data_IF_423241381683
#
_entry.id   IF_423241381683
#
_cell.length_a   1.000
_cell.length_b   1.000
_cell.length_c   1.000
_cell.angle_alpha   90.00
_cell.angle_beta   90.00
_cell.angle_gamma   90.00
#
_symmetry.space_group_name_H-M   'P 1'
#
loop_
_entity.id
_entity.type
_entity.pdbx_description
1 polymer ?
#
# COMPACT_ATOMS: atom_id res chain seq x y z
N UNK A 1 10.29 -7.13 19.01
CA UNK A 1 10.23 -7.21 17.70
C UNK A 1 9.20 -8.38 17.82
N UNK A 2 7.67 -8.09 16.69
CA UNK A 2 6.95 -9.08 16.40
C UNK A 2 7.19 -9.60 15.13
N UNK A 3 6.64 -10.55 14.54
CA UNK A 3 7.57 -11.81 13.64
C UNK A 3 6.38 -12.42 12.84
N UNK A 4 5.88 -11.80 11.13
CA UNK A 4 5.23 -12.49 10.71
C UNK A 4 5.99 -12.84 9.25
N UNK A 5 5.29 -14.38 9.15
CA UNK A 5 6.24 -14.89 7.89
C UNK A 5 4.99 -15.14 6.74
N UNK A 6 5.28 -14.80 5.59
CA UNK A 6 4.58 -15.01 4.38
C UNK A 6 4.58 -16.52 3.79
N UNK A 7 3.89 -17.47 4.14
CA UNK A 7 4.12 -18.22 3.04
C UNK A 7 2.99 -18.25 1.55
N UNK A 8 4.44 -18.10 0.83
CA UNK A 8 4.07 -18.10 -0.61
C UNK A 8 4.82 -19.04 -1.73
N UNK A 9 4.92 -19.31 -2.44
CA UNK A 9 6.19 -20.08 -3.76
C UNK A 9 7.59 -19.47 -2.98
N UNK A 10 7.68 -18.66 -2.47
CA UNK A 10 9.09 -17.94 -1.61
C UNK A 10 8.69 -17.48 -0.42
N UNK A 11 8.83 -18.43 0.92
CA UNK A 11 8.41 -17.54 2.27
C UNK A 11 9.51 -16.69 2.53
N UNK A 12 9.00 -15.73 3.03
CA UNK A 12 9.74 -14.53 3.79
C UNK A 12 9.29 -13.93 4.67
N UNK A 13 10.12 -13.67 5.76
CA UNK A 13 9.55 -12.86 6.74
C UNK A 13 9.44 -11.21 7.47
N UNK A 14 8.29 -10.74 7.90
CA UNK A 14 7.88 -9.52 8.22
C UNK A 14 8.59 -9.14 9.24
N UNK A 15 9.38 -7.90 9.62
CA UNK A 15 9.55 -7.39 11.53
C UNK A 15 9.29 -6.49 11.69
N UNK A 16 8.78 -6.55 12.29
CA UNK A 16 7.50 -5.12 12.96
C UNK A 16 8.67 -4.66 14.58
N UNK A 17 9.34 -3.78 14.46
CA UNK A 17 9.89 -2.98 15.43
C UNK A 17 10.41 -1.58 15.30
N UNK A 18 10.45 -0.77 16.83
CA UNK A 18 10.98 0.12 16.93
C UNK A 18 12.81 0.14 16.40
N UNK A 19 13.47 0.81 15.79
CA UNK A 19 14.71 0.72 16.40
C UNK A 19 15.38 -0.17 14.51
N UNK A 20 14.36 -0.59 13.59
CA UNK A 20 15.12 -1.75 12.69
C UNK A 20 15.96 -1.38 11.75
N UNK A 21 15.92 -0.52 11.42
CA UNK A 21 17.32 0.66 10.60
C UNK A 21 18.49 0.33 10.96
N UNK A 22 18.89 0.46 12.37
CA UNK A 22 20.51 0.27 12.90
C UNK A 22 20.57 -0.80 12.86
N UNK A 23 19.32 -1.85 12.80
CA UNK A 23 19.76 -3.36 12.80
C UNK A 23 19.86 -4.30 11.83
N UNK A 24 19.03 -3.61 10.02
CA UNK A 24 19.41 -3.94 8.98
C UNK A 24 20.04 -4.38 8.61
N UNK A 25 21.54 -4.09 8.80
CA UNK A 25 22.53 -4.60 8.53
C UNK A 25 22.62 -6.32 8.78
N UNK A 26 22.47 -6.47 10.18
CA UNK A 26 22.26 -7.63 11.21
C UNK A 26 21.13 -8.67 10.58
N UNK A 27 20.12 -8.12 10.50
CA UNK A 27 18.61 -8.93 9.98
C UNK A 27 18.83 -9.42 8.31
N UNK A 28 19.41 -8.30 7.54
CA UNK A 28 19.57 -9.29 6.10
C UNK A 28 20.76 -9.92 6.13
N UNK A 29 21.49 -9.74 6.89
CA UNK A 29 22.76 -10.99 7.23
C UNK A 29 22.08 -12.34 7.63
N UNK A 30 21.16 -12.44 8.18
CA UNK A 30 20.53 -13.42 8.38
C UNK A 30 19.73 -14.41 7.31
N UNK A 31 19.72 -13.57 6.29
CA UNK A 31 18.40 -14.21 5.32
C UNK A 31 18.99 -13.92 3.78
N UNK A 32 20.71 -13.63 3.89
CA UNK A 32 21.78 -13.01 2.27
C UNK A 32 22.61 -13.03 2.97
N UNK A 33 23.79 -13.86 2.20
CA UNK A 33 25.07 -14.12 1.65
C UNK A 33 25.33 -12.94 1.06
N UNK A 34 24.78 -12.38 0.43
CA UNK A 34 25.23 -11.24 -0.66
C UNK A 34 26.50 -10.67 -0.08
N UNK A 35 27.50 -10.29 -1.31
CA UNK A 35 28.76 -9.46 -0.59
C UNK A 35 28.11 -8.39 -1.14
N UNK A 36 27.33 -8.05 -1.59
CA UNK A 36 27.01 -6.15 -2.49
C UNK A 36 25.66 -6.11 -2.53
N UNK A 37 25.36 -4.71 -1.81
CA UNK A 37 23.72 -4.41 -1.70
C UNK A 37 23.87 -3.25 -2.40
N UNK A 38 22.61 -2.60 -3.56
CA UNK A 38 22.27 -1.59 -4.41
C UNK A 38 21.38 -1.02 -3.34
N UNK A 39 21.38 -0.18 -2.56
CA UNK A 39 20.29 0.53 -1.72
C UNK A 39 19.81 1.14 -2.72
N UNK A 40 18.60 1.51 -3.15
CA UNK A 40 17.71 2.38 -3.71
C UNK A 40 16.51 3.38 -2.94
N UNK A 41 16.76 4.49 -3.39
CA UNK A 41 15.44 5.75 -2.22
C UNK A 41 15.44 6.41 -3.03
N UNK A 42 14.28 7.80 -2.51
CA UNK A 42 13.72 8.70 -3.28
C UNK A 42 14.58 9.89 -2.58
N UNK A 43 14.68 10.99 -3.28
CA UNK A 43 14.96 12.24 -2.64
C UNK A 43 14.59 12.99 -1.18
N UNK A 44 13.53 12.91 -0.84
CA UNK A 44 13.08 13.15 0.10
C UNK A 44 13.28 12.03 1.07
N UNK A 45 13.08 10.55 1.55
CA UNK A 45 13.62 9.50 2.56
C UNK A 45 15.40 9.91 2.41
N UNK A 46 16.07 9.63 1.27
CA UNK A 46 17.49 9.13 1.18
C UNK A 46 18.22 10.16 2.28
N UNK A 47 18.02 11.19 2.18
CA UNK A 47 18.27 12.65 3.67
C UNK A 47 18.13 12.12 4.90
N UNK A 48 17.07 11.84 5.10
CA UNK A 48 16.20 11.30 6.95
C UNK A 48 17.01 9.92 6.98
N UNK A 49 17.38 9.28 6.33
CA UNK A 49 17.49 7.61 6.92
C UNK A 49 18.37 6.89 6.14
N UNK A 50 18.91 7.08 4.78
CA UNK A 50 19.68 6.50 3.83
C UNK A 50 21.27 6.20 4.52
N UNK A 51 21.81 7.43 5.04
CA UNK A 51 23.32 6.94 5.90
C UNK A 51 22.91 6.40 7.10
N UNK A 52 22.36 6.08 7.45
CA UNK A 52 21.76 5.41 8.85
C UNK A 52 21.40 3.89 8.34
N UNK A 53 21.02 2.93 7.37
CA UNK A 53 20.57 2.25 6.75
C UNK A 53 22.19 1.85 5.76
N UNK A 54 22.89 2.36 5.12
CA UNK A 54 24.10 2.38 4.57
C UNK A 54 25.12 2.23 5.67
N UNK A 55 25.07 2.84 7.32
CA UNK A 55 26.19 2.26 7.75
C UNK A 55 25.80 1.26 8.79
N UNK A 56 24.21 0.91 9.06
CA UNK A 56 24.11 -0.32 9.31
C UNK A 56 24.65 -1.82 8.35
N UNK A 57 23.76 -1.62 7.39
CA UNK A 57 24.63 -2.49 6.07
C UNK A 57 26.14 -2.88 5.59
N UNK A 58 26.99 -1.17 5.98
CA UNK A 58 28.02 -1.63 5.94
C UNK A 58 28.88 -1.87 7.03
N UNK A 59 28.16 -2.26 7.95
CA UNK A 59 29.11 -2.46 9.51
C UNK A 59 28.81 -4.23 9.64
N UNK A 60 27.24 -4.60 8.81
CA UNK A 60 27.03 -6.11 8.69
C UNK A 60 28.39 -6.55 7.25
N UNK A 61 29.20 -6.15 7.21
CA UNK A 61 30.54 -6.69 6.12
C UNK A 61 30.13 -6.20 4.68
N UNK A 62 28.88 -5.47 4.18
CA UNK A 62 28.36 -5.68 3.21
C UNK A 62 28.63 -4.51 2.30
N UNK A 63 28.76 -4.41 1.26
CA UNK A 63 29.35 -3.67 0.18
C UNK A 63 28.44 -2.73 -0.50
N UNK A 64 27.97 -1.25 -0.37
CA UNK A 64 27.12 -0.93 -0.36
C UNK A 64 27.38 0.27 -1.39
N UNK A 65 26.16 0.35 -3.02
CA UNK A 65 26.43 1.12 -3.73
C UNK A 65 24.65 1.96 -3.44
N UNK A 66 24.80 3.17 -3.74
CA UNK A 66 23.24 3.91 -3.54
C UNK A 66 22.80 4.32 -4.50
N UNK A 67 21.94 3.86 -5.23
CA UNK A 67 20.88 5.29 -6.27
C UNK A 67 19.94 5.88 -5.51
N UNK A 68 19.75 7.09 -5.18
CA UNK A 68 18.45 7.53 -5.26
C UNK A 68 18.23 8.82 -6.56
N UNK A 69 16.20 8.50 -6.65
CA UNK A 69 15.55 9.11 -7.43
C UNK A 69 14.70 10.17 -7.06
N UNK A 70 14.42 10.99 -7.74
CA UNK A 70 13.51 12.05 -7.53
C UNK A 70 11.95 11.34 -6.70
N UNK A 71 11.56 11.91 -5.67
CA UNK A 71 10.34 11.73 -5.27
C UNK A 71 8.96 11.77 -5.98
N UNK A 72 8.08 11.00 -5.75
CA UNK A 72 6.95 11.20 -6.06
C UNK A 72 5.96 10.35 -7.30
N UNK A 73 5.21 10.00 -7.67
CA UNK A 73 4.50 9.24 -8.90
C UNK A 73 4.99 9.44 -9.93
N UNK A 74 5.13 10.65 -10.35
CA UNK A 74 6.10 11.13 -11.49
C UNK A 74 7.05 10.51 -11.86
N UNK A 75 7.70 10.21 -11.21
CA UNK A 75 8.71 8.79 -11.33
C UNK A 75 8.61 7.86 -10.85
N UNK A 76 7.36 7.31 -11.29
CA UNK A 76 6.93 5.98 -11.16
C UNK A 76 7.06 5.24 -12.78
N UNK A 77 7.87 5.22 -13.25
CA UNK A 77 7.64 5.07 -15.37
C UNK A 77 8.66 4.14 -15.44
N UNK A 78 8.60 3.31 -16.61
CA UNK A 78 10.12 2.80 -17.19
C UNK A 78 10.85 2.82 -17.26
N UNK A 79 11.33 4.25 -17.49
CA UNK A 79 12.89 5.01 -17.51
C UNK A 79 13.09 5.08 -16.48
N UNK A 80 12.62 5.11 -15.05
CA UNK A 80 13.30 5.03 -13.92
C UNK A 80 13.98 3.83 -13.58
N UNK A 81 12.73 2.74 -13.79
CA UNK A 81 13.67 1.74 -13.25
C UNK A 81 15.03 0.80 -14.31
N UNK A 82 14.55 1.22 -15.58
CA UNK A 82 15.67 1.21 -16.72
C UNK A 82 16.84 1.69 -16.12
N UNK A 83 16.38 3.09 -15.77
CA UNK A 83 18.07 3.59 -14.92
C UNK A 83 18.35 2.87 -13.83
N UNK A 84 17.37 2.81 -12.59
CA UNK A 84 18.27 1.65 -11.60
C UNK A 84 18.60 -0.05 -12.36
N UNK A 85 18.29 -0.32 -13.60
CA UNK A 85 19.01 -1.38 -13.80
C UNK A 85 20.40 -1.26 -14.27
N UNK A 86 20.64 -0.17 -15.54
CA UNK A 86 21.60 0.49 -15.90
C UNK A 86 22.83 1.03 -14.87
N UNK A 87 22.30 0.91 -13.44
CA UNK A 87 22.98 1.40 -12.35
C UNK A 87 23.74 0.22 -11.82
N UNK A 88 23.04 -1.05 -11.49
CA UNK A 88 23.32 -1.95 -10.99
C UNK A 88 24.26 -2.52 -11.47
N UNK A 89 23.78 -2.41 -13.01
CA UNK A 89 24.92 -3.11 -14.08
C UNK A 89 26.34 -2.44 -14.44
N UNK A 90 26.33 -1.09 -14.13
CA UNK A 90 27.77 -0.49 -13.89
C UNK A 90 28.09 -0.76 -12.39
N UNK A 91 27.63 -0.79 -11.39
CA UNK A 91 28.14 -1.27 -10.40
C UNK A 91 28.53 -2.37 -10.24
N UNK A 92 28.07 -3.50 -11.17
CA UNK A 92 28.49 -4.69 -11.37
C UNK A 92 28.22 -5.84 -10.47
N UNK A 93 27.06 -5.44 -10.33
CA UNK A 93 26.30 -6.14 -9.23
C UNK A 93 25.56 -7.89 -10.14
N UNK A 94 25.79 -8.81 -9.43
CA UNK A 94 25.62 -10.11 -10.06
C UNK A 94 24.10 -10.89 -9.41
N UNK A 95 24.01 -12.20 -9.66
CA UNK A 95 22.98 -12.71 -9.71
C UNK A 95 23.11 -13.05 -8.07
N UNK A 96 23.83 -13.25 -7.67
CA UNK A 96 24.01 -13.65 -6.10
C UNK A 96 24.03 -11.53 -5.22
N UNK A 97 23.98 -10.65 -5.57
CA UNK A 97 23.60 -9.70 -5.23
C UNK A 97 22.20 -9.46 -4.71
N UNK A 98 22.03 -8.38 -3.58
CA UNK A 98 20.65 -7.37 -3.08
C UNK A 98 20.68 -6.37 -3.27
N UNK A 99 19.21 -5.97 -3.68
CA UNK A 99 18.33 -5.07 -3.74
C UNK A 99 17.75 -4.79 -2.29
N UNK A 100 18.26 -3.26 -1.82
CA UNK A 100 17.16 -2.90 -0.86
C UNK A 100 16.51 -1.76 -0.83
N UNK A 101 15.48 -2.02 -1.15
CA UNK A 101 14.76 -0.71 -1.04
C UNK A 101 13.73 -0.17 -0.11
N UNK A 102 14.56 1.20 0.21
CA UNK A 102 14.33 2.39 1.53
C UNK A 102 13.71 3.52 0.75
N UNK A 103 12.07 3.09 1.18
CA UNK A 103 11.26 4.24 0.46
C UNK A 103 9.85 3.97 1.31
N UNK A 104 9.00 5.17 0.26
CA UNK A 104 7.35 4.71 0.18
C UNK A 104 6.98 3.27 -0.67
N UNK A 105 5.43 3.49 -1.03
CA UNK A 105 5.29 2.37 -1.97
C UNK A 105 5.80 2.58 -3.24
N UNK A 106 5.77 3.56 -4.10
CA UNK A 106 6.75 4.41 -5.29
C UNK A 106 8.10 3.52 -5.18
N UNK A 107 8.84 4.01 -4.17
CA UNK A 107 9.87 2.89 -4.36
C UNK A 107 10.36 1.46 -4.38
N UNK A 108 9.19 0.72 -3.13
CA UNK A 108 9.05 -0.50 -3.07
C UNK A 108 8.71 -1.23 -4.48
N UNK A 109 7.68 -0.55 -4.86
CA UNK A 109 7.41 -1.29 -6.28
C UNK A 109 8.67 -1.11 -7.18
N UNK A 110 9.35 0.43 -7.84
CA UNK A 110 9.60 0.58 -8.99
C UNK A 110 11.37 -0.58 -8.48
N UNK A 111 11.70 -0.94 -7.07
CA UNK A 111 13.07 -1.12 -6.76
C UNK A 111 12.98 -2.63 -7.03
N UNK A 112 11.23 -3.64 -6.39
CA UNK A 112 11.26 -4.35 -6.38
C UNK A 112 10.84 -5.28 -8.14
N UNK A 113 10.41 -4.20 -8.82
CA UNK A 113 10.30 -4.86 -10.51
C UNK A 113 12.20 -4.60 -11.41
N UNK A 114 12.93 -3.37 -10.53
CA UNK A 114 14.34 -3.34 -11.08
C UNK A 114 14.83 -4.95 -11.09
N UNK A 115 14.82 -5.33 -9.61
CA UNK A 115 15.28 -6.49 -8.74
C UNK A 115 14.63 -7.46 -9.98
N UNK A 116 13.03 -7.51 -10.21
CA UNK A 116 12.68 -8.79 -10.52
C UNK A 116 13.28 -8.91 -12.28
N UNK A 117 13.68 -7.44 -13.25
CA UNK A 117 13.73 -8.24 -14.25
C UNK A 117 15.78 -7.85 -14.64
N UNK A 118 16.56 -7.36 -13.13
CA UNK A 118 17.81 -7.47 -13.88
C UNK A 118 18.18 -8.86 -13.83
N UNK A 119 19.15 -9.45 -14.64
CA UNK A 119 19.71 -10.34 -14.51
C UNK A 119 18.56 -11.25 -14.77
N UNK A 120 16.92 -11.18 -14.66
CA UNK A 120 15.67 -12.58 -14.78
C UNK A 120 15.80 -12.46 -13.17
N UNK A 121 15.97 -11.68 -12.46
CA UNK A 121 15.68 -11.78 -11.66
C UNK A 121 16.96 -12.20 -9.72
N UNK A 122 16.72 -10.76 -9.37
CA UNK A 122 17.67 -10.74 -8.16
C UNK A 122 16.62 -10.88 -7.05
N UNK A 123 17.38 -10.96 -5.53
CA UNK A 123 17.02 -10.79 -4.31
C UNK A 123 16.69 -9.43 -3.86
N UNK A 124 15.43 -9.12 -3.26
CA UNK A 124 15.14 -7.87 -2.44
C UNK A 124 14.44 -7.77 -0.92
N UNK A 125 14.84 -6.53 -0.21
CA UNK A 125 14.26 -6.43 1.03
C UNK A 125 13.59 -4.95 0.87
N UNK A 126 12.52 -4.89 1.40
CA UNK A 126 11.69 -3.69 1.24
C UNK A 126 12.07 -3.45 2.93
N UNK A 127 12.06 -1.54 3.17
CA UNK A 127 12.24 -0.84 4.13
C UNK A 127 11.28 0.12 3.87
N UNK A 128 9.87 -0.32 4.14
CA UNK A 128 8.86 0.47 3.77
C UNK A 128 8.83 1.95 5.04
N UNK A 129 9.13 3.20 4.55
CA UNK A 129 8.84 4.81 5.24
C UNK A 129 7.58 5.21 5.40
N UNK A 130 6.79 4.62 5.01
CA UNK A 130 4.91 5.56 4.56
C UNK A 130 4.15 5.06 5.34
N UNK A 131 3.23 4.99 6.23
CA UNK A 131 1.96 4.37 6.42
C UNK A 131 1.59 3.16 5.62
N UNK A 132 1.07 3.49 4.27
CA UNK A 132 0.39 2.99 3.42
C UNK A 132 1.48 2.14 2.56
N UNK A 133 2.94 1.91 2.64
CA UNK A 133 3.70 0.95 2.79
C UNK A 133 4.11 0.12 3.45
N UNK A 134 3.67 0.19 5.13
CA UNK A 134 4.00 -0.40 6.21
C UNK A 134 2.97 -1.38 6.12
N UNK A 135 1.42 -0.89 6.13
CA UNK A 135 0.37 -1.84 6.23
C UNK A 135 -0.16 -2.47 4.90
N UNK A 136 0.09 -2.05 3.78
CA UNK A 136 -0.14 -2.52 2.32
C UNK A 136 0.92 -2.85 1.68
N UNK A 137 1.49 -1.58 0.75
CA UNK A 137 2.49 -1.86 -0.33
C UNK A 137 3.52 -2.94 -0.54
N UNK A 138 4.41 -3.00 0.84
CA UNK A 138 5.28 -4.09 0.81
C UNK A 138 4.84 -5.30 1.24
N UNK A 139 3.66 -5.93 1.14
CA UNK A 139 3.48 -7.38 1.50
C UNK A 139 2.68 -7.76 -0.07
N UNK A 140 3.20 -8.86 -0.28
CA UNK A 140 2.61 -9.82 -1.55
C UNK A 140 2.85 -9.55 -2.92
N UNK A 141 3.82 -9.16 -3.09
CA UNK A 141 5.23 -9.35 -3.80
C UNK A 141 4.85 -8.61 -5.29
N UNK A 142 3.50 -7.64 -5.29
CA UNK A 142 3.07 -6.88 -6.37
C UNK A 142 4.04 -5.76 -6.47
N UNK A 143 5.00 -5.67 -7.79
CA UNK A 143 5.86 -4.94 -7.93
C UNK A 143 5.38 -4.08 -9.70
N UNK A 144 6.27 -2.86 -9.95
CA UNK A 144 5.75 -2.52 -11.04
C UNK A 144 5.73 -0.91 -11.31
N UNK A 145 5.58 -0.18 -12.55
CA UNK A 145 5.50 1.02 -12.69
C UNK A 145 4.40 1.51 -13.53
N UNK A 146 3.98 2.74 -13.51
CA UNK A 146 2.61 3.50 -14.87
C UNK A 146 2.79 3.40 -16.03
N UNK A 147 1.85 3.46 -16.26
CA UNK A 147 2.29 3.68 -18.42
C UNK A 147 1.19 4.83 -18.53
N UNK A 148 1.66 5.38 -19.50
CA UNK A 148 0.72 6.49 -20.02
C UNK A 148 -0.84 6.25 -19.95
N UNK A 149 -1.36 4.82 -20.28
CA UNK A 149 -2.55 4.28 -20.34
C UNK A 149 -3.39 3.67 -19.05
N UNK A 150 -2.32 4.09 -17.78
CA UNK A 150 -2.86 3.94 -16.47
C UNK A 150 -1.95 3.17 -15.46
N UNK A 151 -1.72 3.16 -13.93
CA UNK A 151 -1.64 2.93 -13.22
C UNK A 151 -1.03 1.77 -12.98
N UNK A 152 0.02 1.05 -12.55
CA UNK A 152 0.45 -0.01 -12.22
C UNK A 152 0.39 -1.16 -13.68
N UNK A 153 -0.13 -1.03 -15.13
CA UNK A 153 0.01 -1.62 -15.61
C UNK A 153 1.49 -2.43 -16.06
N UNK A 154 2.69 -2.58 -15.66
CA UNK A 154 3.71 -2.91 -16.23
C UNK A 154 4.81 -3.52 -14.79
N UNK A 155 4.77 -4.17 -14.48
CA UNK A 155 5.07 -5.03 -13.87
C UNK A 155 5.65 -6.47 -13.28
N UNK A 156 5.50 -7.10 -12.41
CA UNK A 156 6.47 -8.53 -11.72
C UNK A 156 5.38 -8.95 -10.48
N UNK A 157 4.95 -10.25 -10.03
CA UNK A 157 4.95 -10.79 -9.08
C UNK A 157 6.23 -11.23 -8.64
N UNK A 158 7.12 -10.27 -7.54
CA UNK A 158 8.45 -10.64 -7.07
C UNK A 158 8.44 -10.28 -5.32
N UNK A 159 8.62 -11.77 -5.17
CA UNK A 159 8.64 -11.42 -3.36
C UNK A 159 9.86 -10.69 -2.93
N UNK A 160 9.16 -10.21 -1.98
CA UNK A 160 11.13 -9.53 -0.99
C UNK A 160 11.44 -10.82 -0.31
N UNK A 161 12.35 -11.10 0.33
CA UNK A 161 13.29 -11.97 0.96
C UNK A 161 12.90 -11.73 2.38
N UNK A 162 12.65 -10.14 2.61
CA UNK A 162 12.73 -9.81 4.01
C UNK A 162 11.91 -8.49 4.01
N UNK A 163 11.00 -8.29 4.61
CA UNK A 163 10.23 -6.74 4.96
C UNK A 163 10.65 -6.33 6.62
N UNK A 164 11.51 -4.91 6.25
CA UNK A 164 11.59 -4.80 7.97
C UNK A 164 10.94 -3.43 8.05
N UNK A 165 9.83 -3.41 8.84
CA UNK A 165 9.45 -2.49 9.19
C UNK A 165 9.23 -1.51 10.39
N UNK A 166 9.62 -0.82 10.35
CA UNK A 166 10.08 0.25 11.53
C UNK A 166 9.32 1.48 11.78
N UNK A 167 8.02 1.63 12.74
CA UNK A 167 6.92 2.21 13.00
C UNK A 167 7.98 3.87 13.45
N UNK A 168 8.65 3.59 13.77
CA UNK A 168 9.22 5.16 14.53
C UNK A 168 9.91 6.48 12.83
N UNK A 169 9.85 5.34 12.18
CA UNK A 169 10.11 6.65 10.79
C UNK A 169 8.81 7.49 10.07
N UNK A 170 7.50 6.86 10.55
CA UNK A 170 6.47 7.77 10.47
C UNK A 170 6.23 9.07 11.51
N UNK A 171 7.69 9.10 12.55
CA UNK A 171 7.42 10.78 12.64
C UNK A 171 7.83 11.75 12.33
N UNK A 172 8.40 11.83 10.84
CA UNK A 172 9.08 12.34 9.77
C UNK A 172 7.64 12.42 8.96
N UNK A 173 6.57 11.56 8.64
CA UNK A 173 6.20 11.58 7.87
C UNK A 173 5.00 12.57 7.65
N UNK A 174 4.55 13.34 6.69
CA UNK A 174 4.14 14.53 6.92
C UNK A 174 2.57 14.07 7.10
N UNK A 175 1.96 14.71 7.67
CA UNK A 175 -0.04 14.64 7.57
C UNK A 175 -0.54 13.98 6.65
N UNK A 176 -0.32 14.68 5.63
CA UNK A 176 -0.88 14.48 3.90
C UNK A 176 -0.88 12.62 4.28
N UNK A 177 0.09 12.22 4.03
CA UNK A 177 1.46 10.61 3.64
C UNK A 177 0.59 9.80 5.03
N UNK A 178 0.39 10.10 6.52
CA UNK A 178 -0.05 9.70 7.12
C UNK A 178 -1.98 8.92 6.78
N UNK A 179 -2.38 10.62 6.85
CA UNK A 179 -3.97 10.48 6.59
C UNK A 179 -3.91 9.17 5.39
N UNK A 180 -2.98 9.08 4.17
CA UNK A 180 -3.38 8.49 2.96
C UNK A 180 -3.08 7.45 3.70
N UNK A 181 -2.31 6.72 4.32
CA UNK A 181 -1.99 5.69 4.80
C UNK A 181 -3.45 4.61 6.17
N UNK A 182 -3.96 5.59 6.30
CA UNK A 182 -4.95 5.65 7.19
C UNK A 182 -6.01 5.23 6.30
N UNK A 183 -6.25 5.45 4.78
CA UNK A 183 -7.27 4.93 4.21
C UNK A 183 -7.42 3.76 4.02
N UNK A 184 -6.15 3.26 3.49
CA UNK A 184 -5.92 1.44 3.86
C UNK A 184 -5.98 0.79 4.81
N UNK A 185 -5.71 1.50 5.90
CA UNK A 185 -6.04 0.90 7.90
C UNK A 185 -7.63 0.91 7.57
N UNK A 186 -8.19 1.84 7.30
CA UNK A 186 -9.78 2.10 7.53
C UNK A 186 -9.84 0.47 6.81
N UNK A 187 -9.90 0.56 5.53
CA UNK A 187 -10.38 -0.46 4.59
C UNK A 187 -9.91 -2.19 5.04
N UNK A 188 -8.82 -2.38 5.61
CA UNK A 188 -9.09 -3.59 6.58
C UNK A 188 -10.27 -3.61 7.46
N UNK A 189 -10.20 -2.80 8.18
CA UNK A 189 -11.65 -2.63 9.22
C UNK A 189 -12.50 -3.33 8.74
N UNK A 190 -13.13 -2.26 7.46
CA UNK A 190 -14.07 -2.76 6.51
C UNK A 190 -14.31 -3.97 6.08
N UNK A 191 -13.17 -4.55 5.74
CA UNK A 191 -13.49 -5.78 5.20
C UNK A 191 -12.72 -7.00 5.58
N UNK A 192 -12.44 -7.19 6.98
CA UNK A 192 -12.10 -8.23 7.33
C UNK A 192 -11.94 -7.89 8.76
N UNK A 193 -11.96 -6.98 9.51
CA UNK A 193 -11.83 -6.39 11.27
C UNK A 193 -13.00 -5.70 11.22
N UNK A 194 -14.19 -5.81 12.38
CA UNK A 194 -14.68 -4.52 13.04
C UNK A 194 -14.14 -4.84 14.25
N UNK A 195 -12.95 -5.29 14.56
CA UNK A 195 -12.55 -4.73 16.35
C UNK A 195 -11.91 -4.23 15.81
N UNK A 196 -10.74 -4.13 14.40
CA UNK A 196 -10.04 -3.05 14.06
C UNK A 196 -10.66 -1.81 14.01
N UNK A 197 -11.82 -1.93 12.91
CA UNK A 197 -12.56 -0.77 12.42
C UNK A 197 -13.34 0.18 14.41
N UNK A 198 -13.73 -0.57 14.99
CA UNK A 198 -14.36 -0.15 16.38
C UNK A 198 -13.01 0.25 17.07
N UNK A 199 -11.55 0.07 16.94
CA UNK A 199 -10.81 -0.18 17.58
C UNK A 199 -9.96 1.77 17.15
N UNK A 200 -10.22 1.82 15.71
CA UNK A 200 -10.45 3.13 15.64
C UNK A 200 -11.62 4.52 15.34
N UNK A 201 -12.56 3.99 15.82
CA UNK A 201 -13.18 4.85 16.36
C UNK A 201 -13.08 5.23 17.91
N UNK A 202 -12.79 4.50 18.46
CA UNK A 202 -12.92 4.89 19.58
C UNK A 202 -11.77 5.46 20.39
N UNK A 203 -10.73 5.57 19.19
CA UNK A 203 -8.69 5.92 19.46
C UNK A 203 -9.17 6.88 19.01
N UNK A 204 -8.19 8.49 20.17
CA UNK A 204 -8.19 9.81 19.34
C UNK A 204 -7.50 9.47 18.20
N UNK A 205 -8.01 10.38 17.11
CA UNK A 205 -7.32 10.78 16.07
C UNK A 205 -6.30 11.05 15.79
N UNK A 206 -5.59 10.33 15.28
CA UNK A 206 -4.12 10.68 15.16
C UNK A 206 -3.72 11.29 13.78
N UNK A 207 -2.48 12.49 14.07
CA UNK A 207 -1.76 13.33 12.54
C UNK A 207 -0.35 13.12 13.59
N UNK A 208 -0.10 13.20 12.57
CA UNK A 208 2.00 13.20 12.23
C UNK A 208 2.55 13.69 13.33
N UNK A 209 1.93 15.37 13.39
CA UNK A 209 2.00 16.05 14.50
C UNK A 209 2.05 15.95 15.96
N UNK A 210 0.86 15.63 16.06
CA UNK A 210 -0.17 15.77 17.43
C UNK A 210 -0.20 14.17 17.82
N UNK A 211 0.55 12.77 17.23
CA UNK A 211 -0.25 12.13 17.91
C UNK A 211 1.71 11.56 18.51
N UNK A 212 2.65 12.02 17.74
CA UNK A 212 4.18 11.64 18.18
C UNK A 212 3.96 12.03 19.61
N UNK A 213 3.27 13.28 19.65
CA UNK A 213 3.43 13.93 21.24
C UNK A 213 3.00 13.00 22.76
N UNK A 214 1.87 12.42 21.64
CA UNK A 214 0.72 11.80 22.87
C UNK A 214 1.41 10.11 22.52
N UNK A 215 2.32 9.55 21.27
CA UNK A 215 3.08 7.87 21.39
C UNK A 215 4.52 7.98 22.14
N UNK A 216 4.66 9.20 23.10
CA UNK A 216 5.29 9.38 24.17
C UNK A 216 4.82 9.21 25.48
N UNK A 217 3.80 8.31 25.48
CA UNK A 217 2.67 7.60 26.34
C UNK A 217 2.80 6.42 26.23
N UNK A 218 3.64 5.12 26.52
CA UNK A 218 3.85 3.76 25.85
C UNK A 218 2.37 2.98 25.55
N UNK A 219 1.13 3.66 26.02
CA UNK A 219 0.04 2.96 25.53
C UNK A 219 -0.63 3.52 23.76
N UNK A 220 -0.04 3.96 23.43
CA UNK A 220 -0.04 4.50 21.71
C UNK A 220 0.92 4.33 21.01
N UNK A 221 1.85 3.98 21.63
CA UNK A 221 3.18 3.34 20.74
C UNK A 221 2.93 2.31 20.46
N UNK A 222 2.32 1.52 21.60
CA UNK A 222 1.41 -0.20 21.51
C UNK A 222 0.62 -0.36 20.10
N UNK A 223 -0.21 0.56 19.92
CA UNK A 223 -1.19 0.88 18.97
C UNK A 223 -1.15 1.32 17.65
N UNK A 224 0.19 2.09 17.86
CA UNK A 224 0.50 1.82 16.09
C UNK A 224 1.30 0.70 15.69
N UNK A 225 1.90 -0.60 16.43
CA UNK A 225 2.47 -1.75 16.21
C UNK A 225 1.10 -2.37 16.27
N UNK A 226 0.51 -2.43 16.99
CA UNK A 226 -0.98 -3.21 16.60
C UNK A 226 -1.55 -3.05 15.73
N UNK A 227 -1.92 -2.01 15.29
CA UNK A 227 -2.47 -1.37 13.45
C UNK A 227 -2.06 -2.23 12.77
N UNK A 228 -0.37 -1.78 12.75
CA UNK A 228 0.27 -1.95 11.57
C UNK A 228 0.70 -3.52 11.41
N UNK A 229 0.55 -4.24 12.74
CA UNK A 229 0.61 -6.02 12.85
C UNK A 229 -1.14 -6.21 11.83
N UNK A 230 -1.81 -6.03 12.27
CA UNK A 230 -3.07 -6.32 12.03
C UNK A 230 -3.54 -6.27 10.61
N UNK A 231 -3.07 -5.39 10.36
CA UNK A 231 -3.13 -5.28 8.83
C UNK A 231 -2.69 -5.90 7.88
N UNK A 232 -1.36 -5.96 8.35
CA UNK A 232 -0.05 -6.74 7.96
C UNK A 232 -0.75 -8.13 8.03
N UNK A 233 -1.24 -8.37 9.19
CA UNK A 233 -1.43 -10.27 8.97
C UNK A 233 -2.39 -10.56 8.65
N UNK A 234 -3.81 -9.86 8.23
CA UNK A 234 -4.77 -9.64 7.07
C UNK A 234 -4.28 -9.49 5.94
N UNK A 235 -3.63 -8.92 5.54
CA UNK A 235 -3.35 -9.31 4.02
C UNK A 235 -2.32 -10.54 3.85
N UNK A 236 -1.41 -10.38 5.03
CA UNK A 236 -0.93 -12.22 4.75
C UNK A 236 -1.46 -13.09 4.37
N UNK A 237 -2.89 -13.51 4.97
CA UNK A 237 -3.78 -14.21 4.66
C UNK A 237 -4.51 -14.47 3.47
N UNK A 238 -5.12 -13.34 2.97
CA UNK A 238 -5.32 -13.19 1.52
C UNK A 238 -4.22 -13.40 0.28
N UNK A 239 -2.63 -12.58 0.83
CA UNK A 239 -2.07 -13.01 0.31
C UNK A 239 -1.47 -14.61 -0.32
N UNK A 240 -1.71 -15.01 1.11
CA UNK A 240 -1.31 -17.00 0.89
C UNK A 240 -2.59 -17.44 0.39
N UNK A 241 -3.82 -16.82 0.28
CA UNK A 241 -4.65 -17.89 -0.01
C UNK A 241 -4.78 -17.44 -2.21
N UNK A 242 -4.42 -16.44 -1.78
CA UNK A 242 -4.64 -15.86 -3.75
C UNK A 242 -3.04 -15.22 -3.81
N UNK A 243 -2.08 -15.63 -3.90
CA UNK A 243 -0.79 -14.94 -4.44
C UNK A 243 -0.75 -14.06 -5.80
N UNK A 244 -1.15 -14.26 -6.81
CA UNK A 244 -1.40 -13.85 -7.97
C UNK A 244 -2.97 -13.16 -8.41
N UNK A 245 -3.50 -12.73 -7.36
CA UNK A 245 -4.79 -12.09 -7.36
C UNK A 245 -6.03 -12.41 -8.46
N UNK A 246 -6.10 -13.86 -8.70
CA UNK A 246 -7.17 -14.61 -9.51
C UNK A 246 -8.49 -14.67 -8.63
N UNK A 247 -8.80 -14.53 -7.40
CA UNK A 247 -10.08 -14.76 -6.64
C UNK A 247 -10.12 -13.54 -5.27
N UNK A 248 -9.48 -14.48 -4.53
CA UNK A 248 -10.18 -14.21 -2.88
C UNK A 248 -9.68 -12.46 -2.65
N UNK A 249 -8.10 -12.06 -3.20
CA UNK A 249 -7.55 -11.12 -2.96
C UNK A 249 -7.92 -9.99 -3.84
N UNK A 250 -9.37 -9.99 -4.36
CA UNK A 250 -9.40 -8.90 -4.94
C UNK A 250 -10.15 -8.07 -4.26
N UNK A 251 -11.20 -9.12 -2.75
CA UNK A 251 -11.83 -8.22 -1.84
C UNK A 251 -10.72 -6.65 -1.30
N UNK A 252 -9.35 -6.55 -1.33
CA UNK A 252 -8.89 -5.90 -1.14
C UNK A 252 -9.14 -4.62 -1.88
N UNK A 253 -9.47 -4.59 -3.03
CA UNK A 253 -9.93 -3.69 -3.96
C UNK A 253 -11.36 -3.07 -3.65
N UNK A 254 -11.85 -2.84 -2.08
CA UNK A 254 -13.23 -2.23 -1.90
C UNK A 254 -12.81 -0.81 -1.62
N UNK A 255 -13.59 0.12 -2.12
CA UNK A 255 -13.26 1.10 -2.50
C UNK A 255 -12.47 1.72 -3.99
N UNK A 256 -11.71 0.84 -4.27
CA UNK A 256 -10.70 0.86 -5.68
C UNK A 256 -11.27 1.25 -6.92
N UNK A 257 -12.51 0.40 -7.23
CA UNK A 257 -13.19 0.73 -8.37
C UNK A 257 -13.49 2.37 -8.78
N UNK A 258 -14.45 2.80 -7.91
CA UNK A 258 -14.58 4.26 -7.87
C UNK A 258 -13.26 5.33 -7.16
N UNK A 259 -12.22 4.96 -6.39
CA UNK A 259 -11.32 5.44 -6.02
C UNK A 259 -10.51 5.28 -7.48
N UNK A 260 -9.66 4.26 -7.89
CA UNK A 260 -9.06 4.57 -9.28
C UNK A 260 -9.49 5.33 -10.30
N UNK A 261 -10.74 5.40 -10.28
CA UNK A 261 -11.33 6.17 -11.83
C UNK A 261 -11.21 7.74 -10.88
N UNK A 262 -11.88 7.91 -9.17
CA UNK A 262 -11.57 9.44 -9.46
C UNK A 262 -9.83 10.16 -9.35
N UNK A 263 -8.78 8.99 -9.12
CA UNK A 263 -7.44 9.37 -9.20
C UNK A 263 -7.47 9.57 -11.10
N UNK A 264 -7.83 8.80 -11.70
CA UNK A 264 -7.89 9.07 -13.14
C UNK A 264 -8.73 10.53 -13.57
N UNK A 265 -9.53 10.69 -12.92
CA UNK A 265 -10.44 12.17 -13.16
C UNK A 265 -9.34 13.38 -13.06
N UNK A 266 -8.43 13.17 -12.18
CA UNK A 266 -7.62 14.06 -11.35
C UNK A 266 -6.66 13.91 -11.65
N UNK A 267 -6.22 13.26 -12.88
CA UNK A 267 -4.80 12.57 -13.73
C UNK A 267 -3.62 12.60 -12.53
N UNK A 268 -4.07 12.04 -11.94
CA UNK A 268 -3.30 11.28 -10.14
C UNK A 268 -2.31 12.05 -10.04
N UNK A 269 -2.31 13.96 -10.15
CA UNK A 269 -2.11 14.80 -9.06
C UNK A 269 -2.32 15.61 -7.79
N UNK A 270 -3.64 15.71 -7.73
CA UNK A 270 -4.63 16.26 -6.79
C UNK A 270 -5.05 15.58 -5.98
N UNK A 271 -5.46 14.39 -6.01
CA UNK A 271 -5.74 13.30 -4.70
C UNK A 271 -5.30 12.25 -4.39
N UNK A 272 -4.45 12.07 -3.54
CA UNK A 272 -3.85 10.60 -2.87
C UNK A 272 -4.47 9.49 -3.15
N UNK A 273 -3.94 8.35 -3.30
CA UNK A 273 -4.55 7.63 -2.76
C UNK A 273 -5.47 7.14 -2.32
N UNK A 274 -5.05 7.05 -0.60
CA UNK A 274 -5.99 6.61 0.18
C UNK A 274 -7.13 7.54 0.52
N UNK A 275 -7.12 8.92 -0.26
CA UNK A 275 -8.18 10.01 0.15
C UNK A 275 -9.18 9.54 -1.11
N UNK A 276 -8.26 8.96 -2.53
CA UNK A 276 -9.43 8.87 -3.27
C UNK A 276 -10.10 7.18 -3.30
N UNK A 277 -9.11 6.34 -2.55
CA UNK A 277 -9.65 4.88 -1.72
C UNK A 277 -11.12 5.06 -1.20
N UNK A 278 -10.92 6.28 0.16
CA UNK A 278 -11.84 6.50 0.92
C UNK A 278 -13.31 7.20 0.51
N UNK A 279 -13.16 7.85 0.08
CA UNK A 279 -13.96 8.60 -1.08
C UNK A 279 -14.87 7.19 -1.90
N UNK A 280 -14.64 6.56 -2.34
CA UNK A 280 -14.98 5.08 -3.05
C UNK A 280 -15.37 4.15 -1.96
N UNK A 281 -15.11 3.86 -1.00
CA UNK A 281 -15.29 3.14 0.43
C UNK A 281 -16.93 3.84 0.53
N UNK A 282 -17.38 4.72 0.82
CA UNK A 282 -18.17 5.51 0.66
C UNK A 282 -19.62 5.26 0.00
N UNK A 283 -18.62 5.32 -1.07
CA UNK A 283 -19.86 5.21 -2.41
C UNK A 283 -20.27 3.76 -2.62
N UNK A 284 -19.15 3.14 -2.20
CA UNK A 284 -19.13 1.28 -2.75
C UNK A 284 -20.45 1.05 -1.59
N UNK A 285 -20.57 1.55 -0.07
CA UNK A 285 -21.35 1.14 1.09
C UNK A 285 -22.74 2.12 0.99
N UNK A 286 -22.54 3.20 0.29
CA UNK A 286 -23.87 3.55 0.27
C UNK A 286 -24.83 3.00 -1.21
N UNK A 287 -24.06 2.82 -2.39
CA UNK A 287 -24.85 1.63 -3.38
C UNK A 287 -24.89 0.43 -3.12
N UNK A 288 -23.95 -0.44 -1.91
CA UNK A 288 -24.65 -1.80 -1.41
C UNK A 288 -26.07 -1.48 -0.52
N UNK A 289 -26.22 -0.46 0.58
CA UNK A 289 -27.27 0.06 1.46
C UNK A 289 -28.48 0.29 -0.08
N UNK A 290 -27.97 0.88 -0.57
CA UNK A 290 -29.30 1.44 -1.64
C UNK A 290 -29.71 0.09 -2.41
N UNK A 291 -28.93 -1.07 -2.41
CA UNK A 291 -29.07 -2.60 -3.27
C UNK A 291 -30.01 -3.49 -2.03
N UNK A 292 -29.87 -3.13 -0.71
CA UNK A 292 -30.43 -3.99 0.11
C UNK A 292 -29.12 -4.93 0.63
N UNK A 293 -27.86 -4.71 -0.02
CA UNK A 293 -26.85 -5.78 0.15
C UNK A 293 -26.00 -5.38 1.58
N UNK A 294 -26.33 -4.15 2.12
CA UNK A 294 -25.43 -3.67 3.31
C UNK A 294 -26.26 -3.36 3.72
N UNK A 295 -25.83 -3.67 5.50
CA UNK A 295 -26.16 -3.16 6.23
C UNK A 295 -26.53 -2.04 6.86
N UNK A 296 -27.55 -1.10 7.05
CA UNK A 296 -28.14 0.44 6.79
C UNK A 296 -26.61 1.28 7.92
N UNK A 297 -26.71 2.09 7.42
CA UNK A 297 -25.76 3.07 8.07
C UNK A 297 -24.06 2.47 8.22
N UNK A 298 -23.62 1.74 7.54
CA UNK A 298 -22.65 1.63 7.26
C UNK A 298 -21.88 2.42 6.59
N UNK A 299 -21.89 3.20 5.57
CA UNK A 299 -21.52 4.11 5.14
C UNK A 299 -21.62 6.05 5.80
N UNK A 300 -21.97 5.75 6.91
CA UNK A 300 -21.75 7.52 7.76
C UNK A 300 -20.77 6.79 8.38
N UNK A 301 -21.19 5.40 8.99
CA UNK A 301 -19.80 4.94 9.41
C UNK A 301 -18.13 5.40 8.84
N UNK A 302 -18.47 4.67 7.96
CA UNK A 302 -17.54 4.65 7.39
C UNK A 302 -16.53 5.90 7.04
N UNK A 303 -17.53 7.33 6.46
CA UNK A 303 -17.76 8.68 5.96
C UNK A 303 -17.17 9.04 7.44
N UNK A 304 -17.28 9.19 8.57
CA UNK A 304 -17.30 9.58 9.90
C UNK A 304 -15.90 9.41 10.74
N UNK A 305 -15.86 8.20 10.33
CA UNK A 305 -14.06 7.43 10.63
C UNK A 305 -13.41 7.95 9.35
N UNK A 306 -13.66 7.91 8.08
CA UNK A 306 -12.22 8.55 7.51
C UNK A 306 -11.74 10.29 7.76
N UNK A 307 -13.35 11.35 8.08
CA UNK A 307 -13.01 12.35 8.01
C UNK A 307 -12.66 12.38 9.66
N UNK A 308 -12.74 12.09 10.32
CA UNK A 308 -12.22 11.80 11.78
C UNK A 308 -10.30 11.70 11.45
N UNK A 309 -9.65 10.88 10.70
CA UNK A 309 -8.62 11.02 9.72
C UNK A 309 -8.23 11.94 8.90
N UNK A 310 -8.97 12.82 8.71
CA UNK A 310 -8.94 13.95 7.53
C UNK A 310 -8.82 13.48 6.19
N UNK A 311 -9.93 12.44 5.69
CA UNK A 311 -9.89 12.14 4.93
C UNK A 311 -11.00 12.64 3.90
N UNK A 312 -11.03 13.08 2.75
CA UNK A 312 -12.35 13.24 1.98
C UNK A 312 -13.50 11.97 2.41
N UNK A 313 -14.50 12.24 1.98
CA UNK A 313 -15.83 11.29 1.86
C UNK A 313 -16.42 11.71 0.53
N UNK A 314 -16.79 12.84 -0.47
CA UNK A 314 -16.95 13.05 -1.56
C UNK A 314 -15.96 13.69 -2.41
N UNK A 315 -16.22 13.53 -3.73
CA UNK A 315 -15.72 14.21 -4.70
C UNK A 315 -16.38 15.54 -5.43
N UNK A 316 -16.07 16.28 -5.99
CA UNK A 316 -16.41 17.26 -6.97
C UNK A 316 -16.87 16.96 -8.26
N UNK A 317 -16.46 15.92 -8.86
CA UNK A 317 -16.96 15.16 -10.09
C UNK A 317 -18.43 14.57 -9.94
N UNK A 318 -19.35 14.71 -10.88
CA UNK A 318 -20.82 14.01 -10.80
C UNK A 318 -20.63 12.40 -10.88
N UNK A 319 -21.51 11.86 -10.36
CA UNK A 319 -21.75 10.60 -9.99
C UNK A 319 -21.60 9.90 -11.86
N UNK A 320 -21.65 10.28 -12.87
CA UNK A 320 -21.88 9.76 -13.90
C UNK A 320 -20.55 10.15 -14.51
N UNK A 321 -20.15 11.18 -14.60
CA UNK A 321 -18.73 11.20 -14.70
C UNK A 321 -17.52 10.00 -13.81
N UNK A 322 -18.09 9.69 -12.66
CA UNK A 322 -17.21 9.02 -12.03
C UNK A 322 -17.41 7.24 -12.71
N UNK A 323 -19.07 7.21 -12.51
CA UNK A 323 -19.20 6.03 -13.24
C UNK A 323 -18.71 5.96 -15.25
N UNK A 324 -18.83 6.73 -15.21
CA UNK A 324 -18.13 6.50 -17.09
C UNK A 324 -16.52 6.34 -16.57
N UNK A 325 -15.62 7.23 -15.23
CA UNK A 325 -14.24 6.62 -15.61
C UNK A 325 -14.44 5.00 -15.23
N UNK A 326 -15.02 4.81 -14.20
CA UNK A 326 -15.26 3.36 -13.66
C UNK A 326 -15.41 2.42 -14.97
N UNK A 327 -16.12 2.57 -15.70
CA UNK A 327 -16.01 1.22 -17.46
C UNK A 327 -15.21 1.58 -17.92
N UNK A 328 -14.40 2.52 -17.85
CA UNK A 328 -13.52 2.98 -18.86
C UNK A 328 -12.34 2.00 -18.33
N UNK A 329 -11.87 1.66 -17.38
CA UNK A 329 -11.02 0.84 -16.41
C UNK A 329 -11.07 -0.75 -16.67
N UNK A 330 -12.03 -0.82 -17.50
CA UNK A 330 -12.62 -2.44 -17.00
C UNK A 330 -13.33 -3.12 -18.31
N UNK A 331 -13.18 -2.17 -19.59
CA UNK A 331 -13.45 -2.69 -20.91
C UNK A 331 -12.65 -3.90 -21.61
N UNK A 332 -11.24 -4.08 -20.54
CA UNK A 332 -10.60 -5.20 -20.86
C UNK A 332 -11.36 -6.62 -20.16
N UNK A 333 -12.38 -7.11 -19.31
CA UNK A 333 -12.67 -7.92 -19.17
C UNK A 333 -13.77 -8.33 -19.88
N UNK A 334 -13.78 -9.28 -20.16
CA UNK A 334 -15.60 -10.34 -20.66
C UNK A 334 -16.57 -10.33 -19.77
N UNK A 335 -16.43 -10.23 -18.26
CA UNK A 335 -17.07 -11.11 -17.52
C UNK A 335 -17.62 -10.06 -16.47
N UNK A 336 -17.49 -8.94 -16.89
CA UNK A 336 -18.30 -7.55 -16.48
C UNK A 336 -17.33 -6.87 -14.83
N UNK A 337 -17.94 -6.24 -14.10
CA UNK A 337 -16.72 -5.19 -12.90
C UNK A 337 -17.00 -6.25 -11.58
N UNK A 338 -15.95 -7.03 -11.22
CA UNK A 338 -15.96 -7.36 -9.71
C UNK A 338 -16.15 -6.37 -8.65
N UNK A 339 -17.42 -5.81 -8.36
CA UNK A 339 -17.54 -4.71 -7.77
C UNK A 339 -17.32 -5.52 -5.93
N UNK A 340 -16.55 -5.23 -5.14
CA UNK A 340 -16.75 -5.35 -3.77
C UNK A 340 -17.04 -4.34 -2.86
N UNK A 341 -18.02 -5.39 -1.84
CA UNK A 341 -19.15 -4.97 -1.41
C UNK A 341 -18.88 -5.17 0.03
N UNK A 342 -19.77 -4.65 1.36
CA UNK A 342 -19.45 -5.22 2.70
C UNK A 342 -21.13 -6.02 2.84
N UNK A 343 -21.46 -6.52 3.62
CA UNK A 343 -22.58 -7.09 4.36
C UNK A 343 -22.81 -6.06 5.25
N UNK A 344 -21.52 -5.60 6.19
CA UNK A 344 -21.45 -5.14 6.77
C UNK A 344 -20.17 -4.78 7.66
N UNK A 345 -19.61 -3.94 8.57
CA UNK A 345 -18.41 -3.77 8.73
C UNK A 345 -17.15 -5.40 9.35
N UNK A 346 -16.39 -5.40 8.43
CA UNK A 346 -15.87 -6.58 8.68
C UNK A 346 -15.89 -7.78 7.83
N UNK A 347 -17.02 -7.67 7.24
CA UNK A 347 -17.75 -8.96 6.35
C UNK A 347 -17.99 -8.55 4.79
N UNK A 348 -16.81 -8.85 3.72
CA UNK A 348 -16.85 -8.19 2.30
C UNK A 348 -17.40 -9.36 1.23
N UNK A 349 -17.89 -9.16 0.76
CA UNK A 349 -17.81 -10.15 -0.84
C UNK A 349 -17.71 -9.31 -2.30
N UNK A 350 -17.63 -9.97 -2.86
CA UNK A 350 -17.37 -9.41 -4.50
C UNK A 350 -18.58 -9.77 -5.07
N UNK A 351 -19.20 -8.91 -5.78
CA UNK A 351 -20.24 -9.24 -6.30
C UNK A 351 -20.27 -8.60 -8.23
N UNK A 352 -20.20 -9.72 -8.50
CA UNK A 352 -19.73 -9.19 -10.18
C UNK A 352 -21.54 -8.32 -10.77
N UNK A 353 -20.96 -7.06 -11.03
CA UNK A 353 -22.31 -6.14 -11.79
C UNK A 353 -22.20 -5.80 -13.13
N UNK A 354 -22.81 -6.41 -14.54
CA UNK A 354 -22.93 -5.67 -15.30
C UNK A 354 -22.75 -3.84 -15.46
N UNK A 355 -22.71 -3.64 -16.16
CA UNK A 355 -22.78 -1.69 -16.29
C UNK A 355 -24.49 -1.41 -16.10
N UNK A 356 -25.44 -1.74 -16.59
CA UNK A 356 -26.58 -1.45 -16.23
C UNK A 356 -26.90 -1.50 -14.86
N UNK A 357 -26.31 -2.27 -14.15
CA UNK A 357 -26.42 -2.60 -12.51
C UNK A 357 -25.66 -1.53 -12.27
N UNK A 358 -24.13 -1.70 -12.06
CA UNK A 358 -23.30 -0.48 -11.62
C UNK A 358 -24.04 0.95 -12.25
N UNK A 359 -24.74 1.16 -13.24
CA UNK A 359 -24.86 2.72 -12.87
C UNK A 359 -26.47 3.07 -12.22
N UNK A 360 -26.76 1.77 -12.11
CA UNK A 360 -27.82 1.53 -11.34
C UNK A 360 -27.98 1.91 -9.81
N UNK A 361 -26.63 1.03 -9.21
CA UNK A 361 -26.33 1.25 -7.91
C UNK A 361 -25.71 2.45 -7.42
N UNK A 362 -25.15 3.41 -8.91
CA UNK A 362 -24.35 4.35 -7.80
C UNK A 362 -24.99 5.87 -8.52
N UNK A 363 -25.96 5.64 -9.82
CA UNK A 363 -26.46 7.03 -10.24
C UNK A 363 -28.09 6.84 -9.38
N UNK A 364 -28.93 5.82 -9.16
CA UNK A 364 -30.16 5.87 -8.77
C UNK A 364 -30.21 6.59 -6.87
N UNK A 365 -29.07 6.92 -6.59
CA UNK A 365 -29.13 7.92 -5.44
C UNK A 365 -29.18 9.17 -5.58
N UNK A 366 -30.13 9.97 -5.51
CA UNK A 366 -30.12 11.26 -5.58
C UNK A 366 -30.52 11.10 -4.64
N UNK A 367 -29.73 11.79 -3.94
CA UNK A 367 -29.77 12.40 -2.22
C UNK A 367 -31.43 13.10 -2.22
N UNK A 368 -32.53 12.66 -1.31
CA UNK A 368 -33.17 13.09 -0.74
C UNK A 368 -32.78 13.92 0.59
#
# INVERSE_FOLDING_TARGET
MQKITVHTGRPYDILIDDGLLEQAGDLVRRVSCSPRICLISDSNVYPLYGNRVVQALESADFQVCTLVFDAGEASKKPETVLNMVNYMAREGLTRGDLVVALGGGVCGDMAGFAAAIYLRGIDFVQIPTTLLAQVDSSVGGKTGVDLPMGKNLCGAFHQPILVLIDPQVLRTLPDVFFSDGMGEVIKYGCIRSAELFALLEHTRAWSARSSWRLLEQASAKDRIHEIIYACVDMKRVVVEHDEKEAGERALLNFGHTAGHAIEKLWNYQTVTHGAAVGIGMVLAARAGEGAGLTEPGTADRIAALLQKYNLPVADTHSMDEIVDAMQADKKRTADGIKLVLLRKIGDSFIDPVDLPTLRTMFGGGACK
#
